data_IF_695062857373
#
_entry.id   IF_695062857373
#
_cell.length_a   1.000
_cell.length_b   1.000
_cell.length_c   1.000
_cell.angle_alpha   90.00
_cell.angle_beta   90.00
_cell.angle_gamma   90.00
#
_symmetry.space_group_name_H-M   'P 1'
#
loop_
_entity.id
_entity.type
_entity.pdbx_description
1 polymer ?
#
# COMPACT_ATOMS: atom_id res chain seq x y z
N UNK A 1 3.26 10.56 3.56
CA UNK A 1 4.38 10.72 4.31
C UNK A 1 4.70 9.85 4.98
N UNK A 2 4.15 8.43 5.05
CA UNK A 2 4.21 7.62 6.14
C UNK A 2 5.66 7.04 6.54
N UNK A 3 6.17 6.68 5.02
CA UNK A 3 7.29 5.91 4.15
C UNK A 3 8.64 6.67 5.21
N UNK A 4 8.70 7.67 5.10
CA UNK A 4 9.36 9.16 5.64
C UNK A 4 10.22 8.91 6.60
N UNK A 5 8.79 8.82 7.63
CA UNK A 5 8.52 9.02 9.04
C UNK A 5 9.26 7.65 9.64
N UNK A 6 8.63 6.21 9.32
CA UNK A 6 8.73 5.15 9.35
C UNK A 6 10.51 4.79 9.15
N UNK A 7 11.17 4.95 8.07
CA UNK A 7 12.33 4.90 8.22
C UNK A 7 13.40 6.26 8.84
N UNK A 8 12.50 7.31 8.86
CA UNK A 8 13.38 8.17 9.65
C UNK A 8 13.36 7.73 11.43
N UNK A 9 12.39 7.17 11.69
CA UNK A 9 12.49 6.30 13.03
C UNK A 9 13.41 5.25 12.96
N UNK A 10 13.55 4.56 12.12
CA UNK A 10 14.30 3.23 12.14
C UNK A 10 15.81 3.54 12.15
N UNK A 11 16.09 4.68 11.07
CA UNK A 11 17.66 5.32 11.00
C UNK A 11 18.13 6.32 12.66
N UNK A 12 17.40 6.50 13.43
CA UNK A 12 17.40 7.45 14.38
C UNK A 12 17.67 6.51 15.39
N UNK A 13 17.23 5.21 15.47
CA UNK A 13 17.10 3.68 16.09
C UNK A 13 18.55 3.43 16.25
N UNK A 14 19.37 3.67 14.84
CA UNK A 14 20.42 2.98 14.95
C UNK A 14 21.20 3.74 13.86
N UNK A 15 22.05 4.79 14.50
CA UNK A 15 22.64 5.77 12.76
C UNK A 15 23.65 5.41 12.58
N UNK A 16 24.11 4.22 13.49
CA UNK A 16 25.63 3.75 12.91
C UNK A 16 25.16 2.53 11.90
N UNK A 17 24.03 2.26 11.74
CA UNK A 17 23.95 0.70 11.04
C UNK A 17 22.52 0.84 9.98
N UNK A 18 22.47 1.49 9.32
CA UNK A 18 21.70 1.32 7.97
C UNK A 18 21.42 0.50 7.54
N UNK A 19 22.03 -0.73 7.13
CA UNK A 19 21.54 -2.03 6.68
C UNK A 19 20.39 -2.47 7.28
N UNK A 20 20.88 -2.57 8.93
CA UNK A 20 19.58 -2.65 10.14
C UNK A 20 18.34 -1.63 9.95
N UNK A 21 18.55 -0.56 10.12
CA UNK A 21 17.27 0.27 9.49
C UNK A 21 16.58 0.20 8.42
N UNK A 22 17.43 -0.16 7.07
CA UNK A 22 16.27 -0.21 5.80
C UNK A 22 15.38 -1.72 6.00
N UNK A 23 16.40 -3.12 6.56
CA UNK A 23 15.63 -4.34 6.73
C UNK A 23 14.47 -4.21 7.63
N UNK A 24 14.40 -3.34 8.65
CA UNK A 24 13.43 -3.13 9.84
C UNK A 24 12.22 -2.52 9.06
N UNK A 25 12.35 -1.34 8.42
CA UNK A 25 11.70 -0.50 7.25
C UNK A 25 11.02 -0.96 6.12
N UNK A 26 11.71 -1.74 5.06
CA UNK A 26 11.54 -2.56 3.92
C UNK A 26 10.43 -3.78 4.20
N UNK A 27 10.87 -4.64 5.41
CA UNK A 27 10.02 -5.67 5.89
C UNK A 27 8.33 -5.33 6.17
N UNK A 28 8.72 -4.12 7.16
CA UNK A 28 7.09 -3.47 7.07
C UNK A 28 6.73 -3.17 5.79
N UNK A 29 6.80 -2.19 5.40
CA UNK A 29 6.97 -1.49 3.52
C UNK A 29 6.15 -2.38 2.95
N UNK A 30 7.45 -3.76 2.55
CA UNK A 30 7.09 -4.38 1.31
C UNK A 30 5.65 -4.93 1.57
N UNK A 31 5.50 -5.75 2.87
CA UNK A 31 4.31 -6.40 3.28
C UNK A 31 2.36 -5.65 3.50
N UNK A 32 3.06 -4.45 3.66
CA UNK A 32 1.63 -3.39 3.67
C UNK A 32 1.38 -2.32 2.07
N UNK A 33 2.74 -2.73 1.26
CA UNK A 33 2.51 -1.96 -0.36
C UNK A 33 1.94 -3.35 -1.03
N UNK A 34 2.25 -4.33 -0.67
CA UNK A 34 1.71 -5.69 -1.47
C UNK A 34 0.11 -5.46 -1.51
N UNK A 35 -0.30 -5.40 -0.33
CA UNK A 35 -1.59 -5.25 -0.01
C UNK A 35 -2.57 -4.18 -0.47
N UNK A 36 -1.95 -3.06 -0.63
CA UNK A 36 -2.16 -1.42 -1.02
C UNK A 36 -1.96 -1.73 -2.83
N UNK A 37 -1.30 -2.80 -3.16
CA UNK A 37 -1.26 -2.93 -4.72
C UNK A 37 -2.30 -3.59 -5.38
N UNK A 38 -2.49 -4.81 -4.10
CA UNK A 38 -3.34 -5.63 -4.79
C UNK A 38 -4.76 -4.93 -4.77
N UNK A 39 -5.18 -4.26 -3.69
CA UNK A 39 -6.59 -3.45 -3.30
C UNK A 39 -6.55 -2.29 -4.50
N UNK A 40 -5.49 -1.61 -5.27
CA UNK A 40 -5.43 -0.70 -6.08
C UNK A 40 -5.89 -1.42 -7.69
N UNK A 41 -4.87 -2.46 -7.80
CA UNK A 41 -5.37 -3.01 -9.08
C UNK A 41 -7.08 -3.69 -9.26
N UNK A 42 -7.06 -3.77 -7.87
CA UNK A 42 -9.20 -4.07 -8.08
C UNK A 42 -9.88 -2.58 -7.91
N UNK A 43 -9.31 -1.61 -7.42
CA UNK A 43 -10.30 -0.60 -7.60
C UNK A 43 -10.23 0.16 -9.16
N UNK A 44 -8.88 0.01 -9.75
CA UNK A 44 -8.61 0.21 -11.29
C UNK A 44 -9.44 -0.56 -12.29
N UNK A 45 -9.07 -1.68 -11.74
CA UNK A 45 -10.43 -2.34 -12.79
C UNK A 45 -11.91 -2.42 -12.62
N UNK A 46 -11.97 -1.96 -11.35
CA UNK A 46 -13.40 -1.63 -11.06
C UNK A 46 -14.09 -0.23 -11.80
N UNK A 47 -12.97 0.71 -11.91
CA UNK A 47 -13.61 2.38 -12.13
C UNK A 47 -12.73 2.05 -14.05
N UNK A 48 -12.24 1.20 -14.43
CA UNK A 48 -11.34 1.72 -15.87
C UNK A 48 -11.39 0.35 -16.85
N UNK A 49 -11.93 -0.93 -15.48
CA UNK A 49 -11.64 -1.65 -16.70
C UNK A 49 -13.03 -2.17 -17.74
N UNK A 50 -12.88 -3.75 -18.23
CA UNK A 50 -13.55 -3.98 -19.56
C UNK A 50 -15.08 -4.16 -19.10
N UNK A 51 -15.52 -3.91 -17.63
CA UNK A 51 -17.23 -3.85 -17.12
C UNK A 51 -17.40 -2.56 -17.03
N UNK A 52 -16.73 -1.03 -16.79
CA UNK A 52 -16.90 -0.08 -16.26
C UNK A 52 -17.68 0.54 -17.39
N UNK A 53 -19.10 1.12 -17.01
CA UNK A 53 -19.37 1.54 -15.28
C UNK A 53 -19.88 0.12 -14.71
N UNK A 54 -20.86 -0.68 -15.03
CA UNK A 54 -21.51 -1.62 -14.70
C UNK A 54 -21.47 -2.50 -13.71
N UNK A 55 -19.83 -2.32 -13.57
CA UNK A 55 -18.98 -3.54 -12.35
C UNK A 55 -18.78 -2.00 -11.29
N UNK A 56 -18.75 -0.87 -11.50
CA UNK A 56 -18.93 0.27 -10.33
C UNK A 56 -20.15 0.36 -9.99
N UNK A 57 -21.03 0.35 -10.72
CA UNK A 57 -22.45 0.34 -10.07
C UNK A 57 -23.41 -1.11 -9.60
N UNK A 58 -22.75 -1.70 -9.52
CA UNK A 58 -22.88 -3.29 -8.69
C UNK A 58 -22.29 -2.96 -7.65
N UNK A 59 -20.82 -2.60 -7.45
CA UNK A 59 -20.23 -2.87 -6.07
C UNK A 59 -21.08 -1.34 -5.73
N UNK A 60 -21.50 -0.10 -5.77
CA UNK A 60 -21.90 0.50 -4.97
C UNK A 60 -23.32 0.46 -4.57
N UNK A 61 -24.20 -0.37 -5.16
CA UNK A 61 -25.65 -0.67 -4.82
C UNK A 61 -25.97 -2.19 -3.85
N UNK A 62 -23.80 -3.15 -4.04
CA UNK A 62 -24.27 -3.91 -3.22
C UNK A 62 -23.66 -3.93 -1.94
N UNK A 63 -23.83 -2.60 -0.86
CA UNK A 63 -23.66 -2.14 0.23
C UNK A 63 -25.07 -0.80 0.61
N UNK A 64 -26.10 -1.50 -0.28
CA UNK A 64 -27.51 -1.08 0.46
C UNK A 64 -28.52 -2.64 1.10
#
# INVERSE_FOLDING_TARGET
MRDEAKLGEAIAAGPRDIESALTIYEAAMFSRSEVAAAGAHWVLDLCLGKRTPFSLIEFLNAER
#
